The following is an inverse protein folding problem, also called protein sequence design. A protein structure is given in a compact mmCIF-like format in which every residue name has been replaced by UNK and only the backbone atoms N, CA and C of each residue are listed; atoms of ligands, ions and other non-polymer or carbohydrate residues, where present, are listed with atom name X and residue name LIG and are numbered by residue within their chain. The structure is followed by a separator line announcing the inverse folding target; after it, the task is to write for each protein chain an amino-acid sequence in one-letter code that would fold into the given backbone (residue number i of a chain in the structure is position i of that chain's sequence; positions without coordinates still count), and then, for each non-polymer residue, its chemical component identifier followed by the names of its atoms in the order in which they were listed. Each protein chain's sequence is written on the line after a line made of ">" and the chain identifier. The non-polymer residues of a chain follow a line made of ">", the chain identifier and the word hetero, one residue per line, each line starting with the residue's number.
data_IF_858115185817
#
_entry.id   IF_858115185817
#
_cell.length_a   1.000
_cell.length_b   1.000
_cell.length_c   1.000
_cell.angle_alpha   90.00
_cell.angle_beta   90.00
_cell.angle_gamma   90.00
#
_symmetry.space_group_name_H-M   'P 1'
#
loop_
_entity.id
_entity.type
_entity.pdbx_description
1 polymer ?
#
# COMPACT_ATOMS: atom_id res chain seq x y z
N UNK A 1 33.10 -53.03 -10.28
CA UNK A 1 34.00 -51.31 -9.54
C UNK A 1 33.29 -50.47 -10.65
N UNK A 2 33.40 -50.88 -11.97
CA UNK A 2 32.51 -49.70 -13.19
C UNK A 2 31.02 -49.71 -12.93
N UNK A 3 30.47 -50.74 -12.63
CA UNK A 3 28.45 -50.57 -12.54
C UNK A 3 28.17 -50.12 -11.18
N UNK A 4 28.83 -50.56 -10.49
CA UNK A 4 28.43 -49.63 -9.23
C UNK A 4 29.02 -48.00 -8.71
N UNK A 5 30.35 -47.81 -9.97
CA UNK A 5 30.21 -46.31 -9.87
C UNK A 5 28.67 -44.96 -10.76
N UNK A 6 28.41 -46.05 -11.90
CA UNK A 6 27.67 -45.43 -12.92
C UNK A 6 26.43 -45.46 -11.95
N UNK A 7 25.89 -46.37 -11.24
CA UNK A 7 24.58 -46.86 -10.66
C UNK A 7 24.43 -45.47 -9.49
N UNK A 8 25.81 -45.12 -8.43
CA UNK A 8 25.80 -44.34 -7.53
C UNK A 8 25.64 -42.84 -8.53
N UNK A 9 26.42 -42.70 -9.73
CA UNK A 9 26.12 -41.58 -10.57
C UNK A 9 24.60 -41.11 -11.20
N UNK A 10 23.90 -42.19 -11.57
CA UNK A 10 22.62 -42.21 -11.85
C UNK A 10 21.63 -42.11 -10.64
N UNK A 11 21.71 -42.49 -9.43
CA UNK A 11 20.93 -42.12 -8.02
C UNK A 11 21.53 -40.64 -7.82
N UNK A 12 23.12 -40.39 -7.77
CA UNK A 12 23.06 -38.82 -8.00
C UNK A 12 22.75 -38.24 -8.38
N UNK A 13 22.69 -38.14 -9.52
CA UNK A 13 21.95 -37.30 -10.45
C UNK A 13 20.60 -37.27 -10.30
N UNK A 14 19.88 -38.10 -10.49
CA UNK A 14 18.15 -38.36 -9.88
C UNK A 14 18.01 -37.77 -8.82
N UNK A 15 18.58 -37.45 -8.19
CA UNK A 15 18.56 -36.81 -6.18
C UNK A 15 18.81 -35.27 -6.79
N UNK A 16 19.77 -35.08 -7.06
CA UNK A 16 19.87 -33.57 -7.60
C UNK A 16 19.08 -32.75 -8.27
N UNK A 17 18.60 -33.38 -9.24
CA UNK A 17 17.56 -32.65 -10.39
C UNK A 17 16.30 -32.41 -9.59
N UNK A 18 16.07 -33.65 -8.78
CA UNK A 18 14.56 -33.85 -7.59
C UNK A 18 15.21 -32.68 -7.38
N UNK A 19 15.80 -32.27 -6.27
CA UNK A 19 15.70 -31.36 -5.09
C UNK A 19 15.94 -29.93 -6.01
N UNK A 20 16.91 -29.97 -7.16
CA UNK A 20 16.66 -28.27 -7.57
C UNK A 20 14.66 -27.99 -8.55
N UNK A 21 14.24 -28.72 -8.84
CA UNK A 21 12.66 -28.89 -8.91
C UNK A 21 11.55 -28.42 -7.79
N UNK A 22 12.36 -28.76 -6.60
CA UNK A 22 11.57 -28.35 -5.50
C UNK A 22 12.05 -27.24 -5.35
N UNK A 23 13.46 -26.85 -4.85
CA UNK A 23 13.77 -24.96 -4.68
C UNK A 23 12.98 -24.48 -5.62
N UNK A 24 12.78 -24.61 -6.97
CA UNK A 24 12.10 -23.37 -7.59
C UNK A 24 10.83 -23.54 -7.48
N UNK A 25 10.19 -24.86 -7.26
CA UNK A 25 8.80 -24.57 -6.68
C UNK A 25 8.86 -23.97 -5.10
N UNK A 26 9.45 -23.73 -4.51
CA UNK A 26 9.66 -23.34 -3.30
C UNK A 26 9.71 -21.81 -3.32
N UNK A 27 10.55 -21.07 -4.48
CA UNK A 27 11.02 -19.87 -4.51
C UNK A 27 9.65 -19.53 -5.58
N UNK A 28 9.33 -19.96 -6.27
CA UNK A 28 7.56 -19.52 -7.24
C UNK A 28 6.80 -19.16 -5.91
N UNK A 29 6.47 -20.06 -5.51
CA UNK A 29 5.62 -19.79 -4.29
C UNK A 29 5.79 -19.21 -3.35
N UNK A 30 7.14 -18.91 -2.47
CA UNK A 30 7.25 -17.61 -1.61
C UNK A 30 7.17 -16.43 -2.42
N UNK A 31 7.47 -16.23 -3.34
CA UNK A 31 7.89 -14.84 -4.37
C UNK A 31 6.07 -14.73 -4.76
N UNK A 32 4.78 -15.74 -4.95
CA UNK A 32 3.69 -15.41 -5.27
C UNK A 32 2.92 -14.97 -4.02
N UNK A 33 3.02 -15.52 -2.40
CA UNK A 33 2.89 -15.03 -1.52
C UNK A 33 3.41 -13.42 -1.05
N UNK A 34 4.45 -13.04 -1.28
CA UNK A 34 5.18 -11.42 -1.47
C UNK A 34 4.29 -10.75 -1.85
N UNK A 35 3.95 -10.76 -3.46
CA UNK A 35 3.58 -10.07 -4.41
C UNK A 35 1.99 -10.01 -3.77
N UNK A 36 1.32 -11.42 -3.32
CA UNK A 36 -0.01 -11.37 -2.94
C UNK A 36 0.02 -10.44 -1.46
N UNK A 37 0.86 -10.58 -0.42
CA UNK A 37 0.74 -9.52 0.13
C UNK A 37 1.14 -8.18 0.04
N UNK A 38 2.33 -8.16 -0.89
CA UNK A 38 2.31 -6.07 -1.11
C UNK A 38 0.98 -5.62 -1.88
N UNK A 39 0.40 -6.37 -2.64
CA UNK A 39 -1.41 -6.48 -3.38
C UNK A 39 -2.09 -5.99 -2.22
N UNK A 40 -2.22 -6.84 -1.38
CA UNK A 40 -3.19 -6.96 -0.29
C UNK A 40 -2.89 -5.67 0.31
N UNK A 41 -1.88 -4.95 1.30
CA UNK A 41 -1.09 -4.06 1.45
C UNK A 41 -1.22 -2.49 0.52
N UNK A 42 -1.12 -2.84 -0.70
CA UNK A 42 -1.55 -1.43 -1.72
C UNK A 42 -2.66 -0.97 -1.29
N UNK A 43 -4.03 -2.58 -1.92
CA UNK A 43 -5.08 -1.69 -1.73
C UNK A 43 -5.82 -1.29 0.05
N UNK A 44 -5.67 -1.64 0.64
CA UNK A 44 -5.46 -1.18 2.33
C UNK A 44 -5.08 0.37 2.24
N UNK A 45 -3.99 0.78 1.94
CA UNK A 45 -3.62 2.28 1.58
C UNK A 45 -4.33 2.98 0.42
N UNK A 46 -4.84 2.13 -0.77
CA UNK A 46 -6.09 3.12 -1.40
C UNK A 46 -7.45 3.12 -0.34
N UNK A 47 -7.67 2.42 0.11
CA UNK A 47 -9.03 2.51 0.78
C UNK A 47 -9.03 3.54 2.10
N UNK A 48 -7.45 2.96 3.00
CA UNK A 48 -7.45 4.27 3.89
C UNK A 48 -7.42 5.88 3.17
N UNK A 49 -6.34 5.59 1.83
CA UNK A 49 -6.53 6.91 1.37
C UNK A 49 -7.75 7.33 1.19
N UNK A 50 -8.58 6.69 0.36
CA UNK A 50 -10.35 7.40 0.07
C UNK A 50 -11.06 7.80 1.43
N UNK A 51 -10.90 6.99 2.23
CA UNK A 51 -11.59 7.41 3.74
C UNK A 51 -11.18 8.77 4.06
N UNK A 52 -9.43 9.14 4.24
CA UNK A 52 -8.91 10.39 4.33
C UNK A 52 -9.46 11.60 3.84
N UNK A 53 -9.65 11.08 2.06
CA UNK A 53 -9.97 12.26 1.14
C UNK A 53 -11.72 12.41 1.62
N UNK A 54 -12.36 11.75 2.26
CA UNK A 54 -13.92 11.54 2.79
C UNK A 54 -13.91 12.63 3.93
N UNK A 55 -13.33 11.89 4.75
CA UNK A 55 -13.10 13.11 5.99
C UNK A 55 -12.56 14.14 5.84
N UNK A 56 -11.76 14.46 4.93
CA UNK A 56 -10.71 15.80 4.60
C UNK A 56 -11.98 16.83 4.22
N UNK A 57 -12.70 16.23 3.42
CA UNK A 57 -13.71 17.33 2.67
C UNK A 57 -14.70 17.20 3.45
N UNK A 58 -15.25 16.54 4.56
CA UNK A 58 -16.09 16.69 5.59
C UNK A 58 -16.00 17.29 6.56
N UNK A 59 -14.14 17.70 6.61
CA UNK A 59 -13.71 18.64 7.68
C UNK A 59 -13.34 19.65 7.29
N UNK A 60 -13.30 20.07 6.01
CA UNK A 60 -13.20 20.76 4.97
C UNK A 60 -14.39 21.83 4.41
N UNK A 61 -15.61 21.02 4.94
CA UNK A 61 -16.76 22.11 4.66
C UNK A 61 -16.97 22.89 5.78
N UNK A 62 -17.16 24.10 5.18
CA UNK A 62 -17.65 25.10 5.79
C UNK A 62 -18.93 25.32 6.64
N UNK A 63 -19.84 24.76 5.49
CA UNK A 63 -20.98 24.33 6.25
C UNK A 63 -21.78 23.73 7.79
N UNK A 64 -20.29 23.04 7.91
CA UNK A 64 -20.22 22.44 9.23
C UNK A 64 -20.11 23.61 10.52
N UNK A 65 -19.10 24.71 10.27
CA UNK A 65 -18.96 25.64 10.95
C UNK A 65 -19.47 26.74 11.69
N UNK A 66 -21.09 27.01 10.04
CA UNK A 66 -21.57 27.82 9.92
C UNK A 66 -22.35 28.13 11.27
N UNK A 67 -22.99 27.01 11.51
CA UNK A 67 -24.31 27.15 12.75
C UNK A 67 -23.45 27.86 13.82
N UNK A 68 -22.07 26.74 14.24
CA UNK A 68 -21.39 27.12 15.59
C UNK A 68 -21.13 28.68 15.55
N UNK A 69 -20.61 28.81 14.43
CA UNK A 69 -20.00 30.45 14.63
C UNK A 69 -21.06 31.46 14.75
N UNK A 70 -22.37 30.94 14.08
CA UNK A 70 -23.54 32.01 14.09
C UNK A 70 -24.39 31.91 15.11
N UNK A 71 -24.07 30.81 16.45
CA UNK A 71 -24.46 31.06 17.71
C UNK A 71 -23.24 31.57 18.66
N UNK A 72 -22.55 31.81 18.07
CA UNK A 72 -21.47 32.60 19.07
C UNK A 72 -21.52 34.21 18.35
N UNK A 73 -22.71 34.40 17.62
CA UNK A 73 -22.72 35.65 17.60
C UNK A 73 -21.64 36.29 15.65
N UNK A 74 -20.83 34.86 15.51
CA UNK A 74 -19.90 35.80 14.39
C UNK A 74 -20.56 35.65 13.14
N UNK A 75 -20.20 36.50 11.93
CA UNK A 75 -21.14 37.19 10.63
C UNK A 75 -19.90 36.31 10.25
N UNK A 76 -21.00 35.80 8.75
CA UNK A 76 -20.07 36.01 7.12
C UNK A 76 -18.98 36.83 7.07
N UNK A 77 -17.84 36.41 6.36
CA UNK A 77 -17.19 38.07 6.27
C UNK A 77 -17.89 38.12 4.83
N UNK A 78 -17.30 39.70 4.30
CA UNK A 78 -17.46 39.98 3.21
C UNK A 78 -16.59 40.09 2.14
N UNK A 79 -16.86 39.44 0.68
CA UNK A 79 -15.45 38.93 -0.06
C UNK A 79 -14.55 40.10 0.01
N UNK A 80 -13.89 41.26 0.12
CA UNK A 80 -13.43 42.27 0.15
C UNK A 80 -12.35 42.72 1.92
N UNK A 81 -13.19 41.23 2.96
CA UNK A 81 -12.29 41.09 4.13
C UNK A 81 -11.63 39.91 4.13
N UNK A 82 -11.85 38.79 3.37
CA UNK A 82 -11.52 37.23 3.32
C UNK A 82 -9.61 37.62 2.47
N UNK A 83 -8.45 37.48 3.05
CA UNK A 83 -7.16 37.51 2.40
C UNK A 83 -6.81 35.67 2.50
N UNK A 84 -6.49 35.36 1.05
CA UNK A 84 -6.07 34.07 0.94
C UNK A 84 -4.38 34.40 0.94
N UNK A 85 -4.57 33.23 2.21
CA UNK A 85 -3.39 33.16 2.88
C UNK A 85 -2.20 31.95 1.87
N UNK A 86 -1.63 32.28 1.19
CA UNK A 86 -1.05 30.93 0.29
C UNK A 86 -0.16 30.47 1.08
N UNK A 87 -0.15 28.85 1.24
CA UNK A 87 0.73 28.07 2.72
C UNK A 87 1.94 28.05 1.17
N UNK A 88 3.12 28.86 1.03
CA UNK A 88 4.23 28.18 0.54
C UNK A 88 5.23 27.27 1.52
N UNK A 89 4.71 25.86 1.23
CA UNK A 89 5.48 24.91 2.21
C UNK A 89 5.11 23.62 1.42
N UNK A 90 3.63 23.24 1.50
CA UNK A 90 3.34 21.95 0.71
C UNK A 90 3.95 21.38 -0.14
N UNK A 91 5.16 20.61 0.32
CA UNK A 91 6.17 20.25 -0.61
C UNK A 91 5.77 18.66 -0.59
N UNK A 92 4.90 18.17 -2.01
CA UNK A 92 4.74 16.63 -1.33
C UNK A 92 5.61 16.06 -2.25
N UNK A 93 5.90 14.71 -1.57
CA UNK A 93 6.83 13.71 -2.17
C UNK A 93 6.32 13.43 -3.24
#
# INVERSE_FOLDING_TARGET
>A
MRFFLLAVATIAGLVYSAKERVEERHAGVALGYEIAQALRTQRALEEEINQLRIDRAALLDPTRLEPIARKRGYRVPAPDQVVVVTVEGARAP
#
